data_IF_250270692597
#
_entry.id   IF_250270692597
#
_cell.length_a   1.000
_cell.length_b   1.000
_cell.length_c   1.000
_cell.angle_alpha   90.00
_cell.angle_beta   90.00
_cell.angle_gamma   90.00
#
_symmetry.space_group_name_H-M   'P 1'
#
loop_
_entity.id
_entity.type
_entity.pdbx_description
1 polymer ?
#
# COMPACT_ATOMS: atom_id res chain seq x y z
N UNK A 1 -10.16 -1.40 15.33
CA UNK A 1 -9.46 -1.10 14.33
C UNK A 1 -10.24 -0.91 12.97
N UNK A 2 -9.30 0.22 12.37
CA UNK A 2 -10.17 0.30 10.83
C UNK A 2 -9.57 -0.37 9.81
N UNK A 3 -10.09 -0.10 8.68
CA UNK A 3 -9.69 -1.17 7.57
C UNK A 3 -10.59 -0.23 6.22
N UNK A 4 -9.41 0.47 5.86
CA UNK A 4 -8.99 1.10 4.79
C UNK A 4 -9.46 0.07 3.30
N UNK A 5 -10.22 0.69 2.26
CA UNK A 5 -10.62 -0.36 1.13
C UNK A 5 -9.95 0.53 0.03
N UNK A 6 -8.89 0.13 -0.59
CA UNK A 6 -8.70 1.15 -2.07
C UNK A 6 -9.16 0.26 -3.26
N UNK A 7 -9.19 1.44 -3.91
CA UNK A 7 -9.99 0.80 -5.28
C UNK A 7 -8.98 0.24 -6.60
N UNK A 8 -8.75 -0.47 -6.70
CA UNK A 8 -7.74 -1.07 -8.11
C UNK A 8 -8.33 -1.49 -9.49
N UNK A 9 -7.55 -1.54 -10.42
CA UNK A 9 -8.37 -1.56 -11.61
C UNK A 9 -7.38 -3.07 -12.39
N UNK A 10 -6.46 -3.50 -12.00
CA UNK A 10 -5.82 -4.60 -12.61
C UNK A 10 -5.10 -5.26 -11.17
N UNK A 11 -5.49 -6.09 -11.21
CA UNK A 11 -5.00 -7.36 -9.76
C UNK A 11 -3.50 -7.87 -10.43
N UNK A 12 -2.97 -7.78 -11.32
CA UNK A 12 -1.81 -8.13 -11.62
C UNK A 12 -0.92 -6.60 -11.05
N UNK A 13 -1.05 -5.81 -12.03
CA UNK A 13 -0.25 -4.49 -11.44
C UNK A 13 -0.46 -3.78 -10.16
N UNK A 14 -1.83 -4.15 -9.37
CA UNK A 14 -1.81 -4.31 -7.56
C UNK A 14 -0.94 -5.50 -6.66
N UNK A 15 -0.74 -6.65 -7.44
CA UNK A 15 -0.02 -7.43 -6.81
C UNK A 15 1.54 -7.51 -6.51
N UNK A 16 1.70 -6.26 -8.08
CA UNK A 16 3.17 -5.97 -8.38
C UNK A 16 3.72 -5.20 -7.27
N UNK A 17 3.17 -4.43 -7.06
CA UNK A 17 3.09 -3.11 -5.92
C UNK A 17 3.11 -3.41 -4.82
N UNK A 18 1.82 -3.60 -4.52
CA UNK A 18 1.78 -4.15 -2.84
C UNK A 18 2.38 -5.71 -2.54
N UNK A 19 2.38 -6.63 -3.15
CA UNK A 19 3.08 -7.71 -2.36
C UNK A 19 4.98 -7.63 -2.93
N UNK A 20 5.07 -7.25 -4.33
CA UNK A 20 6.60 -7.53 -4.68
C UNK A 20 7.33 -6.44 -4.49
N UNK A 21 6.83 -5.28 -4.78
CA UNK A 21 7.21 -3.63 -4.27
C UNK A 21 7.48 -3.20 -2.80
N UNK A 22 6.02 -3.39 -2.14
CA UNK A 22 5.81 -2.64 -0.83
C UNK A 22 5.73 -4.07 0.50
N UNK A 23 5.83 -5.03 -0.08
CA UNK A 23 6.31 -6.34 0.69
C UNK A 23 4.89 -6.82 1.57
N UNK A 24 4.28 -6.35 1.35
CA UNK A 24 2.35 -6.85 1.91
C UNK A 24 2.51 -7.96 1.73
N UNK A 25 1.77 -8.78 2.40
CA UNK A 25 1.52 -10.36 2.40
C UNK A 25 -0.30 -10.08 1.90
N UNK A 26 -0.36 -11.35 1.16
CA UNK A 26 -1.69 -11.54 0.52
C UNK A 26 -2.23 -12.50 1.49
N UNK A 27 -3.11 -12.06 2.65
CA UNK A 27 -4.20 -12.67 3.59
C UNK A 27 -5.09 -13.36 2.84
N UNK A 28 -5.66 -13.26 2.18
CA UNK A 28 -6.87 -13.74 1.29
C UNK A 28 -7.57 -13.08 0.44
N UNK A 29 -8.12 -13.77 -0.68
CA UNK A 29 -8.36 -12.97 -1.63
C UNK A 29 -10.04 -14.32 -2.19
N UNK A 30 -10.72 -12.89 -2.42
CA UNK A 30 -12.52 -13.37 -2.85
C UNK A 30 -13.00 -13.13 -4.25
N UNK A 31 -13.41 -14.17 -5.24
CA UNK A 31 -14.37 -13.76 -6.33
C UNK A 31 -15.43 -14.68 -6.22
N UNK A 32 -16.59 -13.76 -6.79
CA UNK A 32 -17.59 -14.70 -6.47
C UNK A 32 -17.44 -15.81 -8.19
N UNK A 33 -17.44 -15.16 -8.35
CA UNK A 33 -17.33 -16.22 -10.30
C UNK A 33 -15.96 -16.01 -10.42
N UNK A 34 -15.97 -16.56 -11.64
CA UNK A 34 -14.40 -16.43 -12.38
C UNK A 34 -14.16 -15.54 -13.19
N UNK A 35 -15.32 -14.68 -13.35
CA UNK A 35 -15.05 -13.13 -14.14
C UNK A 35 -15.49 -12.07 -13.79
N UNK A 36 -15.57 -12.61 -12.22
CA UNK A 36 -16.17 -11.50 -11.12
C UNK A 36 -15.19 -10.66 -10.83
N UNK A 37 -14.90 -9.32 -10.02
CA UNK A 37 -14.00 -8.49 -9.87
C UNK A 37 -13.60 -9.01 -8.36
N UNK A 38 -12.28 -8.97 -8.12
CA UNK A 38 -11.46 -9.71 -7.02
C UNK A 38 -11.70 -8.64 -5.70
N UNK A 39 -11.61 -9.07 -4.58
CA UNK A 39 -11.79 -8.45 -3.75
C UNK A 39 -10.55 -9.27 -2.35
N UNK A 40 -9.24 -8.57 -1.81
CA UNK A 40 -8.49 -8.94 -1.34
C UNK A 40 -7.84 -8.33 -0.31
N UNK A 41 -7.53 -8.54 1.03
CA UNK A 41 -6.93 -8.59 2.14
C UNK A 41 -5.87 -8.72 1.90
N UNK A 42 -4.40 -7.46 2.47
CA UNK A 42 -2.75 -7.70 2.49
C UNK A 42 -2.95 -6.77 3.63
N UNK A 43 -1.59 -7.26 3.92
CA UNK A 43 -1.16 -6.60 5.53
C UNK A 43 0.47 -7.00 5.57
N UNK A 44 0.68 -5.35 6.46
CA UNK A 44 2.27 -4.88 6.68
C UNK A 44 2.14 -4.79 8.25
N UNK A 45 3.08 -5.49 8.56
CA UNK A 45 3.40 -5.45 9.99
C UNK A 45 1.71 -5.44 11.02
N UNK A 46 1.15 -4.52 11.65
CA UNK A 46 0.43 -4.00 12.09
C UNK A 46 -0.89 -3.48 11.15
N UNK A 47 -0.48 -2.99 10.16
CA UNK A 47 -1.98 -2.70 9.18
C UNK A 47 -2.39 -3.60 8.35
N UNK A 48 -3.63 -3.55 8.29
CA UNK A 48 -4.57 -4.17 7.14
C UNK A 48 -4.70 -3.32 6.20
N UNK A 49 -5.08 -3.78 5.07
CA UNK A 49 -5.74 -2.79 3.54
C UNK A 49 -6.53 -3.81 2.89
N UNK A 50 -7.87 -3.25 2.56
CA UNK A 50 -8.49 -4.51 1.45
C UNK A 50 -8.19 -3.61 0.51
N UNK A 51 -7.96 -4.62 -0.54
CA UNK A 51 -8.22 -4.07 -1.97
C UNK A 51 -9.29 -4.73 -3.09
N UNK A 52 -10.23 -3.69 -3.77
CA UNK A 52 -11.54 -4.29 -4.40
C UNK A 52 -11.17 -3.62 -5.95
N UNK A 53 -11.71 -4.33 -6.66
CA UNK A 53 -11.76 -4.19 -8.50
C UNK A 53 -13.12 -3.94 -8.43
N UNK A 54 -14.14 -4.10 -7.12
CA UNK A 54 -15.21 -3.76 -7.14
C UNK A 54 -16.12 -2.02 -7.56
N UNK A 55 -16.65 -1.84 -8.71
CA UNK A 55 -16.92 -0.75 -8.97
C UNK A 55 -18.04 -0.30 -8.08
N UNK A 56 -17.80 1.18 -7.05
CA UNK A 56 -18.60 1.65 -5.98
C UNK A 56 -18.10 1.05 -4.94
N UNK A 57 -17.13 0.18 -4.60
CA UNK A 57 -16.58 -0.36 -3.14
C UNK A 57 -15.54 1.13 -2.63
N UNK A 58 -15.42 1.89 -3.43
CA UNK A 58 -13.94 2.65 -2.94
C UNK A 58 -14.42 3.61 -3.95
N UNK A 59 -13.59 4.92 -4.04
CA UNK A 59 -13.35 6.12 -4.76
C UNK A 59 -12.24 5.69 -5.24
N UNK A 60 -11.32 5.92 -6.46
CA UNK A 60 -10.05 6.05 -6.94
C UNK A 60 -9.33 6.96 -6.64
N UNK A 61 -8.06 6.90 -5.66
CA UNK A 61 -7.20 8.18 -5.63
C UNK A 61 -7.38 8.42 -3.76
N UNK A 62 -7.71 7.26 -3.39
CA UNK A 62 -7.60 7.55 -1.56
C UNK A 62 -6.11 7.98 -0.98
N UNK A 63 -6.57 7.72 -0.04
CA UNK A 63 -4.79 8.45 0.61
C UNK A 63 -4.98 7.94 2.35
N UNK A 64 -3.51 6.75 2.89
CA UNK A 64 -4.03 6.54 3.88
C UNK A 64 -2.23 7.17 4.42
N UNK A 65 -2.14 6.70 5.90
CA UNK A 65 -1.26 6.86 6.93
C UNK A 65 -0.82 5.70 7.25
N UNK A 66 0.12 4.68 7.53
CA UNK A 66 0.44 3.71 7.96
C UNK A 66 2.13 3.74 9.04
N UNK A 67 1.81 3.62 10.41
CA UNK A 67 2.85 3.76 11.22
C UNK A 67 3.09 2.68 11.36
N UNK A 68 5.06 2.38 11.03
CA UNK A 68 5.59 0.94 10.75
C UNK A 68 7.10 1.58 12.06
N UNK A 69 7.51 0.32 12.21
CA UNK A 69 8.94 0.57 12.74
C UNK A 69 10.40 0.31 11.80
N UNK A 70 11.00 1.22 11.89
CA UNK A 70 11.65 1.73 11.07
C UNK A 70 11.53 1.74 9.49
N UNK A 71 11.24 3.19 8.96
CA UNK A 71 11.10 3.65 8.21
C UNK A 71 12.14 3.72 7.36
N UNK A 72 13.41 3.99 8.16
CA UNK A 72 14.96 4.31 6.97
C UNK A 72 15.20 2.82 6.88
N UNK A 73 15.01 1.59 7.26
CA UNK A 73 15.77 0.46 6.95
C UNK A 73 14.54 -0.06 5.68
N UNK A 74 13.28 -0.15 5.98
CA UNK A 74 12.24 -0.17 5.11
C UNK A 74 12.34 0.34 4.03
N UNK A 75 12.88 1.74 4.01
CA UNK A 75 13.46 2.81 2.59
C UNK A 75 14.82 2.14 1.76
N UNK A 76 15.08 1.60 2.50
CA UNK A 76 16.96 1.01 2.67
C UNK A 76 16.42 -0.43 1.23
N UNK A 77 15.31 -1.06 1.96
CA UNK A 77 14.48 -2.28 1.16
C UNK A 77 13.54 -1.78 -0.11
N UNK A 78 13.01 -0.97 -0.18
CA UNK A 78 12.39 -0.72 -1.29
C UNK A 78 13.69 0.12 -2.31
N UNK A 79 14.20 0.45 -2.39
CA UNK A 79 15.43 1.21 -2.74
C UNK A 79 16.07 0.46 -3.55
N UNK A 80 16.48 -1.32 -2.88
CA UNK A 80 16.89 -2.35 -3.13
C UNK A 80 16.33 -3.18 -4.25
N UNK A 81 15.13 -3.12 -4.41
CA UNK A 81 14.03 -3.40 -5.52
C UNK A 81 13.69 -2.55 -6.97
N UNK A 82 14.08 -3.28 -7.95
CA UNK A 82 13.94 -2.71 -9.01
C UNK A 82 12.39 -2.41 -9.59
N UNK A 83 11.76 -1.36 -9.35
CA UNK A 83 10.53 -1.21 -9.20
C UNK A 83 10.45 0.23 -9.70
N UNK A 84 9.89 0.03 -11.29
CA UNK A 84 9.78 1.34 -12.60
C UNK A 84 9.32 2.56 -12.30
N UNK A 85 8.02 2.25 -11.48
CA UNK A 85 6.76 2.99 -11.28
C UNK A 85 6.80 4.09 -9.95
N UNK A 86 7.68 3.69 -9.38
CA UNK A 86 7.45 4.56 -8.25
C UNK A 86 8.62 4.30 -7.57
N UNK A 87 9.17 5.99 -7.39
CA UNK A 87 10.63 5.98 -6.51
C UNK A 87 10.45 6.78 -5.18
N UNK A 88 10.52 6.12 -3.90
CA UNK A 88 9.85 6.58 -2.79
C UNK A 88 11.54 7.49 -2.37
N UNK A 89 10.66 9.00 -1.89
CA UNK A 89 11.19 9.66 -1.23
C UNK A 89 11.34 9.92 0.46
N UNK A 90 12.15 9.37 1.25
CA UNK A 90 12.26 10.25 2.35
C UNK A 90 12.25 11.39 3.07
N UNK A 91 11.75 11.77 3.97
CA UNK A 91 11.39 12.89 4.75
C UNK A 91 11.33 12.93 6.44
N UNK A 92 12.40 13.94 6.76
CA UNK A 92 12.06 14.02 8.21
C UNK A 92 10.88 15.36 8.11
N UNK A 93 9.89 14.98 8.60
CA UNK A 93 9.02 16.22 9.09
C UNK A 93 9.39 17.04 10.30
N UNK A 94 9.05 18.47 10.14
CA UNK A 94 8.81 19.26 11.21
C UNK A 94 8.30 19.19 12.50
N UNK A 95 7.33 18.02 12.27
CA UNK A 95 6.06 17.88 13.54
C UNK A 95 7.20 16.68 14.36
N UNK A 96 7.85 15.73 13.69
CA UNK A 96 8.70 14.77 14.52
C UNK A 96 8.80 13.51 14.03
N UNK A 97 8.33 13.46 12.71
CA UNK A 97 8.04 11.82 12.07
C UNK A 97 9.22 11.93 11.04
N UNK A 98 9.57 10.64 10.70
CA UNK A 98 10.11 10.50 9.32
C UNK A 98 9.11 9.66 8.65
N UNK A 99 9.12 9.80 7.32
CA UNK A 99 7.88 9.71 6.27
C UNK A 99 8.41 9.24 5.12
N UNK A 100 7.84 8.00 4.87
CA UNK A 100 8.00 7.92 2.96
C UNK A 100 6.89 7.60 2.63
N UNK A 101 6.33 8.74 1.57
CA UNK A 101 5.64 8.06 0.23
C UNK A 101 5.17 7.64 -0.70
N UNK A 102 4.38 6.53 -1.68
CA UNK A 102 4.47 5.99 -2.60
C UNK A 102 3.02 6.25 -2.97
N UNK A 103 2.85 5.68 -4.26
CA UNK A 103 1.74 5.99 -4.76
C UNK A 103 1.59 5.01 -5.91
N UNK A 104 0.50 4.39 -5.99
CA UNK A 104 0.30 2.30 -6.30
C UNK A 104 -0.38 3.48 -7.69
N UNK A 105 -0.20 2.66 -8.48
CA UNK A 105 -0.53 2.08 -10.26
C UNK A 105 -2.18 3.27 -10.22
N UNK A 106 -2.74 3.01 -9.79
CA UNK A 106 -4.50 3.73 -9.51
C UNK A 106 -4.42 4.86 -8.76
N UNK A 107 -3.19 5.51 -8.15
CA UNK A 107 -3.04 6.98 -7.97
C UNK A 107 -3.84 6.75 -5.97
N UNK A 108 -3.57 5.26 -5.63
CA UNK A 108 -3.90 5.70 -4.37
C UNK A 108 -2.72 5.69 -3.57
N UNK A 109 -2.82 6.77 -2.50
CA UNK A 109 -1.15 7.15 -1.97
C UNK A 109 -0.85 6.57 -0.78
N UNK A 110 -0.06 6.23 0.08
CA UNK A 110 0.24 5.35 0.81
C UNK A 110 1.61 6.02 1.65
N UNK A 111 1.54 6.77 2.83
CA UNK A 111 2.43 7.49 3.73
C UNK A 111 3.09 5.88 4.56
N UNK A 112 4.12 6.11 5.07
CA UNK A 112 4.45 5.32 5.43
C UNK A 112 5.53 6.02 6.45
N UNK A 113 4.85 5.70 7.90
CA UNK A 113 5.74 6.85 8.70
C UNK A 113 6.17 6.42 9.80
N UNK A 114 7.60 7.03 10.24
CA UNK A 114 7.55 6.38 12.26
C UNK A 114 7.66 8.04 13.20
N UNK A 115 7.26 7.86 14.12
CA UNK A 115 7.61 8.75 15.49
C UNK A 115 8.96 8.84 16.06
N UNK A 116 9.59 10.34 15.96
CA UNK A 116 10.77 10.02 16.55
C UNK A 116 10.70 11.20 17.09
N UNK A 117 10.71 10.90 18.48
CA UNK A 117 10.47 11.59 19.81
C UNK A 117 11.78 11.72 20.11
#
# INVERSE_FOLDING_TARGET
MITPIFRIFDIEKAKLFYLGFLGFKLDWEHRYEENRPLYLQISLQDAVIHLSEHHGDASPGGAIRIKIDDVKDYYSVLLSKEYAYSKPNIEKTPWGTIELTVIDPFSNRITLYEEKL
#
